data_IF_394968109777
#
_entry.id   IF_394968109777
#
_cell.length_a   1.000
_cell.length_b   1.000
_cell.length_c   1.000
_cell.angle_alpha   90.00
_cell.angle_beta   90.00
_cell.angle_gamma   90.00
#
_symmetry.space_group_name_H-M   'P 1'
#
loop_
_entity.id
_entity.type
_entity.pdbx_description
1 polymer ?
#
# COMPACT_ATOMS: atom_id res chain seq x y z
N UNK A 1 5.25 -0.43 -27.86
CA UNK A 1 5.99 -1.75 -26.31
C UNK A 1 5.95 -0.43 -25.18
N UNK A 2 4.78 -0.75 -24.27
CA UNK A 2 5.03 0.09 -23.13
C UNK A 2 6.05 0.45 -22.34
N UNK A 3 6.07 1.04 -21.65
CA UNK A 3 7.82 1.17 -20.35
C UNK A 3 6.95 0.70 -19.01
N UNK A 4 7.52 -0.39 -18.54
CA UNK A 4 6.76 -0.29 -17.30
C UNK A 4 7.61 -0.32 -16.38
N UNK A 5 8.33 0.92 -16.50
CA UNK A 5 9.12 1.61 -15.36
C UNK A 5 9.08 0.83 -14.14
N UNK A 6 9.87 -0.37 -13.74
CA UNK A 6 9.28 -1.35 -12.57
C UNK A 6 10.43 -0.64 -11.34
N UNK A 7 11.33 0.08 -11.89
CA UNK A 7 12.18 0.53 -10.57
C UNK A 7 11.54 1.85 -9.65
N UNK A 8 10.65 1.98 -10.22
CA UNK A 8 9.66 3.39 -10.11
C UNK A 8 8.69 2.72 -9.46
N UNK A 9 8.25 1.40 -8.67
CA UNK A 9 7.05 1.31 -7.50
C UNK A 9 8.29 0.78 -6.63
N UNK A 10 9.65 0.67 -5.88
CA UNK A 10 10.28 0.93 -5.38
C UNK A 10 9.87 2.03 -4.17
N UNK A 11 9.39 1.80 -3.01
CA UNK A 11 9.42 3.11 -1.86
C UNK A 11 9.81 2.64 -0.87
N UNK A 12 10.53 3.24 -0.05
CA UNK A 12 10.64 3.01 1.41
C UNK A 12 9.95 3.36 2.17
N UNK A 13 9.91 1.74 2.76
CA UNK A 13 8.63 1.42 4.08
C UNK A 13 8.96 2.11 5.56
N UNK A 14 9.67 3.34 5.05
CA UNK A 14 10.02 3.57 6.31
C UNK A 14 8.49 4.90 7.00
N UNK A 15 7.42 4.67 6.32
CA UNK A 15 6.15 5.77 6.89
C UNK A 15 5.84 4.53 7.43
N UNK A 16 5.75 3.41 7.92
CA UNK A 16 4.77 2.31 8.54
C UNK A 16 4.57 3.31 9.93
N UNK A 17 3.77 2.73 9.91
CA UNK A 17 3.37 3.42 11.77
C UNK A 17 3.88 2.13 12.80
N UNK A 18 4.58 1.92 13.61
CA UNK A 18 4.84 1.12 14.45
C UNK A 18 3.96 1.02 15.62
N UNK A 19 3.33 -0.29 15.60
CA UNK A 19 2.42 -0.79 16.60
C UNK A 19 2.88 0.27 18.03
N UNK A 20 4.12 -0.10 18.72
CA UNK A 20 4.74 0.50 19.84
C UNK A 20 5.01 1.78 19.89
N UNK A 21 4.53 2.62 19.02
CA UNK A 21 4.04 4.14 19.14
C UNK A 21 2.68 4.23 19.45
N UNK A 22 1.47 3.52 19.63
CA UNK A 22 0.73 3.58 19.45
C UNK A 22 -0.31 3.22 20.81
N UNK A 23 -0.95 4.37 21.33
CA UNK A 23 -1.16 4.14 22.69
C UNK A 23 -2.61 3.34 22.94
N UNK A 24 -3.53 3.24 22.16
CA UNK A 24 -4.63 2.55 21.95
C UNK A 24 -4.21 1.25 21.56
N UNK A 25 -5.01 0.60 22.36
CA UNK A 25 -4.14 -1.24 22.50
C UNK A 25 -5.03 -1.66 21.62
N UNK A 26 -6.14 -1.31 21.40
CA UNK A 26 -7.65 -1.89 20.18
C UNK A 26 -6.78 -1.70 18.80
N UNK A 27 -6.07 -0.75 18.73
CA UNK A 27 -5.33 -0.35 17.47
C UNK A 27 -3.76 -1.34 16.87
N UNK A 28 -3.62 -1.68 17.98
CA UNK A 28 -2.41 -2.42 17.71
C UNK A 28 -2.27 -4.10 16.48
N UNK A 29 -3.50 -4.38 16.94
CA UNK A 29 -3.69 -5.38 15.91
C UNK A 29 -4.14 -5.17 14.01
N UNK A 30 -4.84 -4.37 14.40
CA UNK A 30 -5.14 -3.34 13.18
C UNK A 30 -4.02 -3.12 12.57
N UNK A 31 -3.05 -1.82 13.03
CA UNK A 31 -2.32 -1.90 12.52
C UNK A 31 -1.19 -2.73 12.01
N UNK A 32 -0.92 -3.37 12.55
CA UNK A 32 -0.01 -5.20 12.13
C UNK A 32 -0.43 -5.49 11.10
N UNK A 33 -1.77 -5.70 10.93
CA UNK A 33 -2.54 -6.15 9.53
C UNK A 33 -2.30 -5.27 8.59
N UNK A 34 -2.12 -3.95 8.88
CA UNK A 34 -2.62 -3.36 7.81
C UNK A 34 -1.02 -3.10 7.35
N UNK A 35 -0.25 -2.89 8.31
CA UNK A 35 1.30 -3.04 7.87
C UNK A 35 1.81 -4.01 7.06
N UNK A 36 1.56 -5.35 7.74
CA UNK A 36 1.97 -6.64 7.02
C UNK A 36 1.21 -6.79 5.44
N UNK A 37 -0.20 -6.03 5.14
CA UNK A 37 -0.67 -6.26 3.80
C UNK A 37 -0.22 -5.23 3.34
N UNK A 38 0.17 -4.12 3.39
CA UNK A 38 1.06 -3.15 2.60
C UNK A 38 2.44 -4.17 2.21
N UNK A 39 2.96 -4.52 3.33
CA UNK A 39 4.35 -5.16 2.99
C UNK A 39 4.10 -5.98 2.12
N UNK A 40 2.79 -7.48 1.53
CA UNK A 40 3.20 -8.14 1.32
C UNK A 40 2.55 -7.54 -0.45
N UNK A 41 1.25 -6.62 -0.48
CA UNK A 41 1.50 -5.72 -1.79
C UNK A 41 2.49 -5.25 -2.55
N UNK A 42 3.56 -4.75 -1.82
CA UNK A 42 5.02 -3.92 -2.25
C UNK A 42 6.12 -5.30 -2.48
N UNK A 43 6.08 -6.51 -1.66
CA UNK A 43 6.61 -7.16 -1.88
C UNK A 43 6.79 -8.55 -3.03
N UNK A 44 5.50 -8.68 -3.43
CA UNK A 44 5.04 -9.28 -4.80
C UNK A 44 5.64 -8.53 -5.39
N UNK A 45 5.62 -7.29 -5.89
CA UNK A 45 6.43 -6.61 -7.25
C UNK A 45 8.05 -6.63 -6.92
N UNK A 46 7.98 -6.26 -5.95
CA UNK A 46 9.55 -5.69 -5.63
C UNK A 46 10.67 -7.18 -5.53
N UNK A 47 10.17 -8.18 -5.27
CA UNK A 47 10.74 -9.25 -5.14
C UNK A 47 11.61 -9.92 -6.12
N UNK A 48 10.84 -9.95 -7.36
CA UNK A 48 11.29 -10.59 -8.18
C UNK A 48 12.49 -9.38 -8.80
N UNK A 49 12.25 -8.72 -9.24
CA UNK A 49 13.82 -7.58 -10.05
C UNK A 49 15.02 -7.43 -8.53
N UNK A 50 14.69 -7.56 -6.92
CA UNK A 50 15.63 -7.93 -6.48
C UNK A 50 16.11 -9.29 -6.14
N UNK A 51 15.40 -10.52 -6.62
CA UNK A 51 15.81 -11.92 -7.02
C UNK A 51 17.29 -11.93 -7.96
N UNK A 52 16.01 -10.99 -9.46
CA UNK A 52 16.88 -11.25 -10.36
C UNK A 52 18.29 -10.35 -10.20
N UNK A 53 18.07 -9.08 -9.50
CA UNK A 53 19.48 -8.48 -9.24
C UNK A 53 20.48 -9.19 -8.58
N UNK A 54 19.88 -10.27 -7.67
CA UNK A 54 20.62 -11.12 -6.95
C UNK A 54 21.38 -12.64 -7.37
N UNK A 55 20.66 -12.92 -8.29
CA UNK A 55 21.09 -13.98 -9.54
C UNK A 55 22.12 -13.43 -10.51
N UNK A 56 21.85 -11.88 -10.66
CA UNK A 56 23.48 -11.43 -11.31
C UNK A 56 24.34 -11.18 -10.23
N UNK A 57 24.19 -11.00 -9.32
CA UNK A 57 25.35 -10.60 -8.32
C UNK A 57 25.76 -12.02 -7.81
N UNK A 58 25.62 -13.07 -7.85
CA UNK A 58 25.77 -14.15 -8.01
C UNK A 58 26.28 -15.42 -9.33
N UNK A 59 25.91 -14.81 -10.39
CA UNK A 59 26.46 -14.94 -11.46
C UNK A 59 27.95 -14.27 -12.04
N UNK A 60 27.78 -12.97 -12.09
CA UNK A 60 29.24 -12.32 -11.74
C UNK A 60 29.90 -12.38 -10.95
N UNK A 61 29.92 -12.73 -9.57
CA UNK A 61 30.87 -13.80 -8.47
C UNK A 61 31.12 -14.43 -8.82
N UNK A 62 30.47 -15.88 -9.78
CA UNK A 62 30.83 -16.98 -10.13
C UNK A 62 31.62 -16.55 -11.02
N UNK A 63 31.48 -15.71 -12.34
CA UNK A 63 32.19 -15.24 -13.38
C UNK A 63 33.58 -14.88 -13.08
N UNK A 64 33.77 -13.94 -11.83
CA UNK A 64 34.78 -13.41 -11.49
C UNK A 64 35.93 -14.62 -10.92
N UNK A 65 35.22 -15.90 -9.65
CA UNK A 65 35.32 -16.15 -9.38
C UNK A 65 36.30 -17.63 -10.48
N UNK A 66 35.94 -17.64 -11.42
CA UNK A 66 36.31 -18.33 -12.82
C UNK A 66 37.27 -17.82 -13.23
N UNK A 67 37.53 -16.66 -13.60
CA UNK A 67 38.64 -15.68 -14.06
C UNK A 67 39.76 -15.71 -13.38
N UNK A 68 39.25 -15.18 -11.90
CA UNK A 68 40.84 -15.37 -11.04
C UNK A 68 41.49 -17.09 -10.74
N UNK A 69 40.38 -18.21 -10.87
CA UNK A 69 41.54 -19.55 -11.14
C UNK A 69 41.45 -20.11 -12.65
N UNK A 70 40.78 -19.57 -13.55
CA UNK A 70 41.72 -19.97 -15.02
C UNK A 70 42.40 -19.31 -15.51
N UNK A 71 43.60 -18.16 -15.14
CA UNK A 71 44.15 -17.16 -15.38
C UNK A 71 43.96 -16.84 -16.74
N UNK A 72 44.19 -18.12 -17.61
CA UNK A 72 44.06 -18.05 -18.96
C UNK A 72 43.29 -18.43 -19.72
N UNK A 73 41.48 -18.53 -19.21
CA UNK A 73 40.53 -18.51 -20.04
C UNK A 73 39.85 -17.57 -19.83
N UNK A 74 39.47 -16.40 -20.94
CA UNK A 74 38.38 -15.77 -21.24
C UNK A 74 37.37 -16.12 -21.25
N UNK A 75 36.64 -17.25 -21.94
CA UNK A 75 35.55 -17.59 -22.13
C UNK A 75 34.66 -18.44 -20.78
N UNK A 76 33.66 -17.26 -20.21
CA UNK A 76 33.56 -17.13 -18.65
C UNK A 76 32.24 -18.06 -19.47
N UNK A 77 31.75 -18.83 -19.99
CA UNK A 77 30.35 -19.14 -20.30
C UNK A 77 30.77 -20.96 -20.82
N UNK A 78 32.45 -21.24 -20.78
CA UNK A 78 32.62 -22.43 -21.41
C UNK A 78 32.12 -23.42 -20.31
N UNK A 79 31.55 -24.47 -21.15
CA UNK A 79 31.38 -25.51 -20.08
C UNK A 79 32.28 -26.08 -19.29
N UNK A 80 33.37 -26.13 -19.99
CA UNK A 80 34.10 -27.22 -19.17
C UNK A 80 34.82 -26.84 -17.62
N UNK A 81 34.74 -26.33 -16.84
CA UNK A 81 34.72 -26.37 -15.64
C UNK A 81 34.77 -28.25 -14.78
N UNK A 82 36.13 -28.28 -14.82
CA UNK A 82 36.44 -29.34 -13.78
C UNK A 82 35.33 -29.82 -12.89
N UNK A 83 35.60 -30.82 -12.61
CA UNK A 83 35.00 -31.25 -10.79
C UNK A 83 35.60 -31.21 -9.71
N UNK A 84 37.17 -30.65 -9.49
CA UNK A 84 37.80 -29.96 -9.15
C UNK A 84 38.11 -28.80 -8.88
N UNK A 85 37.81 -28.26 -9.62
CA UNK A 85 37.41 -26.87 -9.68
C UNK A 85 36.29 -26.46 -9.38
N UNK A 86 35.31 -26.95 -9.55
CA UNK A 86 33.89 -26.11 -8.96
C UNK A 86 33.49 -25.79 -7.53
N UNK A 87 34.37 -26.80 -6.51
CA UNK A 87 34.53 -26.39 -5.29
C UNK A 87 35.20 -25.46 -4.81
N UNK A 88 36.43 -24.90 -5.54
CA UNK A 88 37.12 -23.73 -5.29
C UNK A 88 36.12 -22.33 -5.78
N UNK A 89 35.39 -22.69 -6.99
CA UNK A 89 34.58 -21.40 -7.66
C UNK A 89 33.75 -21.06 -6.83
N UNK A 90 32.82 -22.33 -6.26
CA UNK A 90 31.72 -22.04 -5.34
C UNK A 90 31.99 -21.50 -4.25
N UNK A 91 33.00 -21.87 -3.27
CA UNK A 91 33.66 -21.38 -2.06
C UNK A 91 33.88 -19.82 -2.35
N UNK A 92 34.86 -19.22 -3.39
CA UNK A 92 35.20 -18.07 -3.48
C UNK A 92 33.85 -17.42 -3.69
N UNK A 93 32.94 -17.45 -4.39
CA UNK A 93 31.98 -16.94 -4.74
C UNK A 93 30.88 -16.72 -3.34
N UNK A 94 30.45 -17.64 -2.68
CA UNK A 94 30.20 -17.97 -1.46
C UNK A 94 30.97 -16.84 -0.67
N UNK A 95 32.19 -16.43 -0.87
CA UNK A 95 33.04 -15.80 0.09
C UNK A 95 32.32 -14.02 -0.16
N UNK A 96 32.40 -14.12 -1.66
CA UNK A 96 32.37 -12.48 -2.04
C UNK A 96 30.44 -12.07 -1.62
N UNK A 97 29.99 -13.20 -1.91
CA UNK A 97 28.60 -13.04 -1.27
C UNK A 97 28.16 -12.53 0.34
N UNK A 98 29.48 -13.47 0.84
CA UNK A 98 29.35 -13.59 2.14
C UNK A 98 29.81 -12.00 2.93
N UNK A 99 30.58 -11.12 2.59
CA UNK A 99 31.48 -10.24 2.45
C UNK A 99 30.68 -8.97 1.75
N UNK A 100 29.50 -9.37 0.47
CA UNK A 100 28.73 -8.30 0.30
C UNK A 100 27.27 -8.42 1.31
N UNK A 101 27.21 -9.22 2.02
CA UNK A 101 26.39 -9.84 3.42
C UNK A 101 26.45 -9.18 4.50
N UNK A 102 27.66 -9.31 4.74
CA UNK A 102 28.20 -8.97 6.03
C UNK A 102 28.69 -7.08 6.91
N UNK A 103 28.22 -6.17 5.89
CA UNK A 103 28.58 -5.13 6.07
C UNK A 103 27.24 -3.91 6.65
N UNK A 104 26.47 -4.85 7.28
CA UNK A 104 25.13 -3.91 7.86
C UNK A 104 24.76 -2.24 7.90
N UNK A 105 25.63 -1.33 8.01
CA UNK A 105 25.42 0.17 8.26
C UNK A 105 24.88 0.28 6.79
N UNK A 106 25.20 -0.50 5.77
CA UNK A 106 24.69 0.08 3.74
C UNK A 106 23.37 -0.90 3.73
N UNK A 107 23.17 -1.86 4.39
CA UNK A 107 21.37 -2.67 3.87
C UNK A 107 20.60 -2.53 3.19
N UNK A 108 20.18 -1.10 3.45
CA UNK A 108 19.20 -0.37 2.24
C UNK A 108 19.57 0.02 1.08
N UNK A 109 21.15 0.42 1.44
CA UNK A 109 21.73 0.87 -0.01
C UNK A 109 22.10 -0.25 -0.92
N UNK A 110 22.21 -1.03 -0.80
CA UNK A 110 22.87 -2.47 -1.43
C UNK A 110 21.54 -3.04 -1.66
N UNK A 111 20.25 -3.13 -1.05
CA UNK A 111 18.81 -3.71 -1.26
C UNK A 111 18.68 -2.81 -2.77
N UNK A 112 18.78 -1.71 -2.31
CA UNK A 112 18.10 -0.86 -3.29
C UNK A 112 18.77 -1.11 -4.70
N UNK A 113 20.40 -1.12 -4.63
CA UNK A 113 20.94 -1.28 -5.99
C UNK A 113 20.90 -2.73 -6.05
N UNK A 114 20.56 -3.77 -5.70
CA UNK A 114 20.66 -5.39 -6.11
C UNK A 114 19.05 -4.99 -6.78
N UNK A 115 18.08 -4.14 -5.99
CA UNK A 115 16.68 -3.98 -6.76
C UNK A 115 16.86 -2.80 -8.04
N UNK A 116 17.67 -1.66 -8.34
CA UNK A 116 18.21 -1.16 -9.21
C UNK A 116 18.40 -1.80 -10.61
N UNK A 117 19.30 -2.78 -10.23
CA UNK A 117 20.24 -3.45 -11.26
C UNK A 117 18.75 -4.94 -11.87
N UNK A 118 18.28 -5.20 -10.69
CA UNK A 118 17.65 -6.12 -10.91
C UNK A 118 16.23 -5.80 -11.86
N UNK A 119 16.26 -4.65 -11.57
CA UNK A 119 14.80 -3.97 -12.09
C UNK A 119 15.23 -3.37 -13.84
N UNK A 120 16.54 -2.53 -14.17
CA UNK A 120 16.84 -2.73 -15.11
C UNK A 120 17.42 -3.88 -15.89
N UNK A 121 17.52 -4.52 -15.67
CA UNK A 121 17.49 -6.02 -16.60
C UNK A 121 16.20 -6.81 -16.76
N UNK A 122 15.50 -6.50 -15.97
CA UNK A 122 14.05 -6.90 -15.63
C UNK A 122 13.07 -6.79 -17.13
N UNK A 123 13.48 -5.03 -17.15
CA UNK A 123 12.98 -4.35 -17.85
C UNK A 123 13.80 -4.31 -19.78
N UNK A 124 14.90 -4.61 -19.26
CA UNK A 124 15.68 -4.69 -20.33
C UNK A 124 14.90 -6.42 -20.76
N UNK A 125 14.97 -7.27 -20.59
CA UNK A 125 13.73 -8.35 -20.54
C UNK A 125 12.71 -8.70 -21.23
N UNK A 126 12.38 -7.41 -20.84
CA UNK A 126 10.26 -7.26 -21.29
C UNK A 126 10.76 -6.84 -22.70
N UNK A 127 11.90 -5.59 -22.81
CA UNK A 127 11.62 -4.77 -24.02
C UNK A 127 12.17 -5.65 -25.27
N UNK A 128 13.29 -6.12 -24.77
CA UNK A 128 14.09 -6.81 -25.76
C UNK A 128 13.37 -8.11 -26.95
N UNK A 129 12.76 -8.73 -26.46
CA UNK A 129 12.21 -9.80 -26.32
C UNK A 129 10.51 -10.18 -27.08
N UNK A 130 11.02 -11.26 -28.03
CA UNK A 130 10.56 -12.25 -28.58
C UNK A 130 10.41 -13.24 -27.22
N UNK A 131 10.53 -13.08 -26.20
CA UNK A 131 9.84 -14.10 -25.27
C UNK A 131 8.27 -14.37 -24.56
N UNK A 132 7.67 -13.91 -25.73
CA UNK A 132 6.18 -14.22 -25.30
C UNK A 132 5.75 -13.59 -24.10
N UNK A 133 4.72 -14.14 -23.17
CA UNK A 133 3.63 -13.44 -22.24
C UNK A 133 4.53 -12.91 -20.58
N UNK A 134 5.80 -12.40 -21.15
CA UNK A 134 6.63 -11.54 -19.81
C UNK A 134 6.16 -10.54 -19.92
N UNK A 135 5.76 -9.31 -20.65
CA UNK A 135 5.06 -8.10 -20.54
C UNK A 135 3.69 -8.35 -19.77
N UNK A 136 2.99 -9.71 -19.86
CA UNK A 136 2.02 -9.72 -19.24
C UNK A 136 2.05 -9.82 -17.88
N UNK A 137 3.05 -11.10 -17.80
CA UNK A 137 3.38 -11.02 -16.23
C UNK A 137 3.43 -9.95 -15.11
N UNK A 138 4.47 -9.02 -16.22
CA UNK A 138 5.04 -7.83 -15.06
C UNK A 138 4.01 -6.79 -15.09
N UNK A 139 3.13 -6.38 -15.84
CA UNK A 139 1.64 -5.80 -15.62
C UNK A 139 0.99 -5.85 -15.01
N UNK A 140 0.35 -8.00 -14.70
CA UNK A 140 0.08 -8.51 -13.85
C UNK A 140 0.24 -8.32 -12.58
N UNK A 141 1.25 -8.53 -12.06
CA UNK A 141 2.10 -7.99 -10.75
C UNK A 141 1.71 -6.69 -10.63
N UNK A 142 1.74 -5.18 -11.04
CA UNK A 142 1.85 -3.99 -11.06
C UNK A 142 -0.04 -4.35 -10.85
N UNK A 143 -0.73 -4.47 -11.61
CA UNK A 143 -2.19 -4.41 -11.18
C UNK A 143 -2.43 -5.18 -9.59
N UNK A 144 -1.96 -6.45 -9.61
CA UNK A 144 -2.09 -6.87 -8.49
C UNK A 144 -1.57 -6.44 -7.24
N UNK A 145 -0.63 -5.07 -7.25
CA UNK A 145 -0.37 -4.21 -6.76
C UNK A 145 -1.63 -3.47 -6.34
N UNK A 146 -2.03 -2.68 -7.22
CA UNK A 146 -2.75 -1.77 -7.13
C UNK A 146 -4.13 -2.37 -6.62
N UNK A 147 -4.11 -3.63 -6.73
CA UNK A 147 -5.86 -4.16 -6.37
C UNK A 147 -5.78 -4.19 -4.51
N UNK A 148 -4.39 -4.93 -4.64
CA UNK A 148 -3.44 -5.24 -2.78
C UNK A 148 -3.77 -4.12 -1.83
N UNK A 149 -3.51 -2.99 -2.46
CA UNK A 149 -3.19 -1.69 -1.85
C UNK A 149 -4.66 -0.94 -1.95
N UNK A 150 -5.89 -1.08 -2.37
CA UNK A 150 -7.02 -0.51 -2.08
C UNK A 150 -7.52 -1.43 -1.36
N UNK A 151 -7.59 -2.64 -1.44
CA UNK A 151 -8.40 -3.74 -0.40
C UNK A 151 -8.01 -3.85 0.69
N UNK A 152 -6.33 -3.58 1.20
CA UNK A 152 -5.42 -3.04 2.53
C UNK A 152 -6.17 -1.32 2.91
N UNK A 153 -6.31 -0.48 2.00
CA UNK A 153 -6.63 0.46 3.06
C UNK A 153 -8.36 0.51 3.22
N UNK A 154 -9.06 0.12 2.20
CA UNK A 154 -10.62 -0.23 2.83
C UNK A 154 -10.83 -1.31 4.03
N UNK A 155 -9.96 -2.28 3.83
CA UNK A 155 -10.30 -2.78 5.79
C UNK A 155 -9.57 -2.03 6.59
N UNK A 156 -8.54 -1.36 6.60
CA UNK A 156 -8.10 -0.44 7.55
C UNK A 156 -9.09 0.67 7.92
N UNK A 157 -9.32 1.38 6.91
CA UNK A 157 -10.65 2.20 7.24
C UNK A 157 -11.99 1.71 8.10
N UNK A 158 -12.14 0.83 7.47
CA UNK A 158 -13.56 0.03 8.13
C UNK A 158 -12.86 -0.17 10.07
N UNK A 159 -12.12 -1.29 9.91
CA UNK A 159 -11.68 -1.55 11.27
C UNK A 159 -11.01 -0.37 12.50
N UNK A 160 -10.61 0.35 11.58
CA UNK A 160 -10.26 1.90 12.61
C UNK A 160 -11.81 2.69 12.45
N UNK A 161 -12.41 2.45 12.02
CA UNK A 161 -14.02 3.21 12.17
C UNK A 161 -14.47 2.34 13.34
N UNK A 162 -14.74 1.09 12.97
CA UNK A 162 -15.78 0.03 13.89
C UNK A 162 -14.52 0.66 15.13
N UNK A 163 -13.39 0.31 15.33
CA UNK A 163 -12.98 0.25 16.83
C UNK A 163 -13.31 2.08 17.26
N UNK A 164 -13.03 2.61 16.59
CA UNK A 164 -13.30 4.20 17.03
C UNK A 164 -14.53 4.26 17.83
N UNK A 165 -15.47 3.88 16.86
CA UNK A 165 -17.08 3.80 17.38
C UNK A 165 -17.24 2.89 18.40
N UNK A 166 -16.75 1.80 18.88
CA UNK A 166 -16.84 0.58 19.78
C UNK A 166 -16.06 1.20 21.12
N UNK A 167 -14.48 1.85 21.02
CA UNK A 167 -13.99 1.87 22.00
C UNK A 167 -13.40 3.57 22.61
N UNK A 168 -13.97 4.24 21.74
CA UNK A 168 -13.66 5.42 22.04
C UNK A 168 -14.72 6.55 22.92
N UNK A 169 -15.05 7.55 22.24
CA UNK A 169 -15.81 8.65 23.36
C UNK A 169 -17.60 8.04 22.93
N UNK A 170 -18.43 8.52 23.47
CA UNK A 170 -19.64 7.77 23.44
C UNK A 170 -20.27 8.95 22.69
N UNK A 171 -20.00 9.79 22.55
CA UNK A 171 -20.37 10.76 21.22
C UNK A 171 -20.48 10.12 19.93
N UNK A 172 -19.05 9.46 19.66
CA UNK A 172 -19.19 8.87 18.49
C UNK A 172 -20.32 7.64 17.91
N UNK A 173 -20.23 6.78 18.74
CA UNK A 173 -21.66 6.03 19.29
C UNK A 173 -22.62 6.92 18.73
N UNK A 174 -23.46 7.49 19.78
CA UNK A 174 -24.07 8.64 19.41
C UNK A 174 -24.62 9.15 17.94
N UNK A 175 -23.20 9.59 17.85
CA UNK A 175 -23.19 10.31 16.27
C UNK A 175 -24.25 8.92 14.85
N UNK A 176 -23.68 8.10 15.40
CA UNK A 176 -23.58 6.91 13.95
C UNK A 176 -25.64 6.11 14.75
N UNK A 177 -25.53 5.95 15.62
CA UNK A 177 -26.88 5.23 16.57
C UNK A 177 -27.98 5.67 16.16
N UNK A 178 -27.74 7.45 15.73
CA UNK A 178 -29.15 8.04 15.11
C UNK A 178 -29.02 7.71 13.21
N UNK A 179 -28.43 7.11 12.32
CA UNK A 179 -28.64 7.08 10.95
C UNK A 179 -30.57 6.19 10.84
N UNK A 180 -31.18 6.67 10.94
CA UNK A 180 -32.07 7.70 10.62
C UNK A 180 -33.10 7.97 11.35
N UNK A 181 -33.89 8.64 12.19
CA UNK A 181 -35.48 9.00 12.65
C UNK A 181 -36.09 8.22 11.67
N UNK A 182 -35.95 8.35 10.62
CA UNK A 182 -36.86 8.11 8.79
C UNK A 182 -37.02 6.76 9.06
N UNK A 183 -35.98 6.25 8.86
CA UNK A 183 -35.91 4.68 8.84
C UNK A 183 -36.85 3.31 9.85
N UNK A 184 -38.12 3.97 9.97
CA UNK A 184 -38.75 2.63 11.09
C UNK A 184 -38.77 1.35 10.96
N UNK A 185 -37.72 0.71 10.76
CA UNK A 185 -37.56 0.02 11.11
C UNK A 185 -36.38 -0.10 12.60
N UNK A 186 -36.55 0.39 14.03
CA UNK A 186 -35.90 0.47 14.61
C UNK A 186 -35.89 -0.88 15.37
N UNK A 187 -34.52 -1.42 15.66
CA UNK A 187 -34.31 -2.45 16.51
C UNK A 187 -35.56 -1.78 18.03
N UNK A 188 -36.01 -3.03 18.28
CA UNK A 188 -37.21 -2.16 19.33
C UNK A 188 -36.11 -2.39 20.87
N UNK A 189 -35.82 -1.29 21.44
CA UNK A 189 -34.99 -1.17 22.40
C UNK A 189 -34.94 -2.37 23.58
N UNK A 190 -36.37 -2.73 23.70
CA UNK A 190 -36.45 -4.36 24.31
C UNK A 190 -35.72 -5.40 23.87
N UNK A 191 -35.52 -5.63 22.62
CA UNK A 191 -34.39 -6.70 21.96
C UNK A 191 -32.29 -6.07 22.31
N UNK A 192 -32.15 -4.87 22.82
CA UNK A 192 -30.76 -4.42 22.73
C UNK A 192 -30.90 -4.35 24.66
N UNK A 193 -31.34 -4.13 25.28
CA UNK A 193 -31.28 -4.04 26.42
C UNK A 193 -30.96 -4.82 27.75
N UNK A 194 -31.38 -6.21 27.40
CA UNK A 194 -30.27 -7.07 28.36
C UNK A 194 -28.80 -6.90 27.67
N UNK A 195 -28.57 -6.57 26.92
CA UNK A 195 -26.57 -6.61 26.53
C UNK A 195 -26.20 -5.27 26.39
N UNK A 196 -27.20 -4.23 26.85
CA UNK A 196 -26.42 -2.79 26.77
C UNK A 196 -24.78 -3.01 26.98
N UNK A 197 -24.29 -3.36 28.05
CA UNK A 197 -23.35 -3.13 28.25
C UNK A 197 -22.12 -3.76 27.56
N UNK A 198 -22.64 -4.79 26.90
CA UNK A 198 -21.69 -5.55 25.74
C UNK A 198 -21.84 -4.52 24.18
N UNK A 199 -22.82 -3.79 24.24
CA UNK A 199 -23.46 -3.33 23.36
C UNK A 199 -22.79 -1.98 22.20
N UNK A 200 -22.17 -0.97 23.56
CA UNK A 200 -21.20 0.17 23.35
C UNK A 200 -19.57 -0.66 22.61
N UNK A 201 -19.42 -1.55 22.98
CA UNK A 201 -17.89 -2.08 22.69
C UNK A 201 -18.22 -3.04 21.15
N UNK A 202 -19.56 -2.98 20.64
CA UNK A 202 -20.24 -3.74 19.63
C UNK A 202 -20.57 -2.96 18.46
N UNK A 203 -21.12 -1.61 18.71
CA UNK A 203 -22.07 -0.86 18.01
C UNK A 203 -21.31 -0.80 16.44
N UNK A 204 -20.22 -0.38 16.70
CA UNK A 204 -19.55 0.10 15.00
C UNK A 204 -19.84 -1.48 14.20
N UNK A 205 -19.71 -2.55 14.76
CA UNK A 205 -19.37 -4.29 14.13
C UNK A 205 -20.47 -4.26 13.95
N UNK A 206 -22.05 -4.12 14.66
CA UNK A 206 -23.03 -4.20 14.34
C UNK A 206 -23.79 -3.90 13.29
N UNK A 207 -23.05 -2.47 13.37
CA UNK A 207 -23.76 -1.27 12.35
C UNK A 207 -23.15 -1.60 10.86
N UNK A 208 -21.90 -2.03 10.51
CA UNK A 208 -21.33 -2.46 9.34
C UNK A 208 -21.93 -4.00 9.44
N UNK A 209 -22.33 -4.93 9.90
CA UNK A 209 -22.43 -5.85 9.84
C UNK A 209 -24.05 -6.51 9.03
N UNK A 210 -24.61 -5.21 9.93
CA UNK A 210 -25.67 -5.21 9.75
C UNK A 210 -26.37 -4.18 7.94
N UNK A 211 -25.16 -4.08 7.58
CA UNK A 211 -25.36 -3.16 6.33
C UNK A 211 -25.63 -1.77 6.75
N UNK A 212 -26.05 -1.29 7.96
CA UNK A 212 -26.59 0.31 8.28
C UNK A 212 -25.46 1.10 7.88
N UNK A 213 -23.82 0.73 7.94
CA UNK A 213 -23.11 1.41 7.38
C UNK A 213 -22.18 0.62 6.56
N UNK A 214 -22.10 1.20 5.14
CA UNK A 214 -21.40 0.94 4.11
C UNK A 214 -19.53 1.29 3.82
N UNK A 215 -18.88 0.74 4.43
CA UNK A 215 -17.34 1.32 3.88
C UNK A 215 -16.85 0.71 2.07
N UNK A 216 -17.38 0.81 1.14
CA UNK A 216 -17.44 -0.45 0.27
C UNK A 216 -16.69 0.83 -1.05
N UNK A 217 -16.20 1.83 -1.14
CA UNK A 217 -16.30 3.08 -1.54
C UNK A 217 -15.84 3.87 -0.69
N UNK A 218 -14.38 4.93 -1.41
CA UNK A 218 -14.14 5.88 -0.77
C UNK A 218 -15.39 7.23 -0.47
N UNK A 219 -15.76 7.53 -1.20
CA UNK A 219 -16.89 8.34 -0.85
C UNK A 219 -18.06 8.44 0.93
N UNK A 220 -18.35 6.55 0.95
CA UNK A 220 -18.90 6.00 2.23
C UNK A 220 -17.99 6.58 2.98
N UNK A 221 -16.58 6.05 3.01
CA UNK A 221 -15.72 6.18 3.90
C UNK A 221 -16.11 7.58 4.66
N UNK A 222 -15.44 8.39 3.42
CA UNK A 222 -15.72 9.58 3.52
C UNK A 222 -16.81 10.36 4.38
N UNK A 223 -17.97 10.03 4.38
CA UNK A 223 -18.90 9.85 4.80
C UNK A 223 -19.50 9.66 6.14
N UNK A 224 -18.84 8.47 6.13
CA UNK A 224 -19.02 8.08 7.68
C UNK A 224 -18.21 8.30 8.23
N UNK A 225 -16.92 8.44 8.42
CA UNK A 225 -15.86 9.20 8.79
C UNK A 225 -16.52 10.82 9.54
N UNK A 226 -16.67 11.47 8.25
CA UNK A 226 -16.96 12.65 9.28
C UNK A 226 -18.90 12.57 9.88
N UNK A 227 -19.42 11.70 9.86
CA UNK A 227 -20.66 11.76 10.97
C UNK A 227 -20.14 11.09 11.68
N UNK A 228 -19.15 10.21 11.98
CA UNK A 228 -18.84 9.70 13.62
C UNK A 228 -18.11 10.67 13.94
N UNK A 229 -17.12 10.75 13.62
CA UNK A 229 -16.19 11.92 14.04
C UNK A 229 -15.95 13.62 14.11
N UNK A 230 -17.24 14.08 12.75
CA UNK A 230 -17.17 15.52 12.46
C UNK A 230 -16.37 16.11 11.75
N UNK A 231 -15.97 17.76 11.78
CA UNK A 231 -15.43 18.45 11.01
C UNK A 231 -13.85 17.96 10.68
N UNK A 232 -13.09 17.40 11.73
CA UNK A 232 -11.69 17.08 12.01
C UNK A 232 -11.22 16.39 10.77
N UNK A 233 -12.05 15.11 10.89
CA UNK A 233 -11.76 14.11 9.96
C UNK A 233 -12.24 14.23 8.50
N UNK A 234 -13.22 15.04 8.33
CA UNK A 234 -13.76 15.15 7.05
C UNK A 234 -12.26 16.43 6.25
N UNK A 235 -11.78 16.64 6.82
CA UNK A 235 -10.61 17.67 6.19
C UNK A 235 -9.12 16.61 5.57
N UNK A 236 -8.82 15.73 6.38
CA UNK A 236 -8.59 14.65 6.13
C UNK A 236 -8.45 14.16 4.89
N UNK A 237 -10.18 13.82 4.45
CA UNK A 237 -10.44 13.47 3.11
C UNK A 237 -10.55 14.18 2.02
N UNK A 238 -10.07 15.47 2.21
CA UNK A 238 -10.35 16.62 1.50
C UNK A 238 -9.16 16.28 0.26
N UNK A 239 -9.49 16.27 -1.29
CA UNK A 239 -9.11 15.78 -2.31
C UNK A 239 -7.83 16.82 -3.05
N UNK A 240 -7.54 18.21 -2.45
CA UNK A 240 -6.75 19.03 -2.44
C UNK A 240 -5.55 18.73 -2.58
N UNK A 241 -5.69 17.86 -1.27
CA UNK A 241 -4.22 17.74 -0.55
C UNK A 241 -3.23 16.00 -0.93
N UNK A 242 -3.65 15.59 -2.04
CA UNK A 242 -2.70 15.05 -3.24
C UNK A 242 -3.44 13.51 -2.66
N UNK A 243 -2.70 13.06 -1.39
CA UNK A 243 -2.79 11.68 -0.91
C UNK A 243 -4.77 11.27 -1.08
N UNK A 244 -5.47 11.81 -0.09
CA UNK A 244 -6.97 11.43 -0.76
C UNK A 244 -7.72 11.31 -1.99
N UNK A 245 -7.17 11.81 -3.07
CA UNK A 245 -7.13 12.15 -4.60
C UNK A 245 -6.39 10.97 -4.97
N UNK A 246 -5.17 10.14 -4.84
CA UNK A 246 -4.90 9.28 -4.89
C UNK A 246 -5.70 8.23 -4.75
N UNK A 247 -6.39 8.28 -3.52
CA UNK A 247 -6.76 6.82 -2.55
C UNK A 247 -8.24 6.85 -3.91
N UNK A 248 -8.77 7.85 -4.18
CA UNK A 248 -9.97 8.22 -4.84
C UNK A 248 -9.97 7.52 -6.54
N UNK A 249 -8.78 7.92 -6.97
CA UNK A 249 -8.02 7.35 -7.90
C UNK A 249 -7.97 5.83 -8.17
N UNK A 250 -7.31 5.17 -6.72
CA UNK A 250 -6.88 3.55 -6.61
C UNK A 250 -8.57 2.97 -6.72
N UNK A 251 -9.56 3.28 -5.92
CA UNK A 251 -10.32 3.06 -6.15
C UNK A 251 -11.48 2.75 -7.46
N UNK A 252 -10.80 4.06 -8.23
CA UNK A 252 -11.89 3.71 -9.42
C UNK A 252 -11.03 3.39 -10.38
N UNK A 253 -9.91 3.01 -10.24
CA UNK A 253 -8.91 1.62 -11.09
C UNK A 253 -9.28 0.33 -10.52
N UNK A 254 -9.59 0.22 -9.12
CA UNK A 254 -9.74 -1.29 -9.01
C UNK A 254 -11.15 -1.38 -9.45
N UNK A 255 -12.12 -0.29 -9.53
CA UNK A 255 -13.48 -0.69 -10.02
C UNK A 255 -12.90 -1.15 -12.00
N UNK A 256 -12.28 0.00 -12.54
CA UNK A 256 -12.32 -0.16 -13.91
C UNK A 256 -11.14 -1.79 -13.92
N UNK A 257 -10.14 -1.92 -12.97
CA UNK A 257 -10.15 -3.58 -13.25
C UNK A 257 -10.58 -4.98 -13.06
N UNK A 258 -11.59 -4.38 -12.41
CA UNK A 258 -12.68 -5.45 -11.71
C UNK A 258 -13.48 -5.90 -12.72
N UNK A 259 -14.41 -4.68 -13.56
CA UNK A 259 -15.65 -4.57 -13.93
C UNK A 259 -15.58 -4.41 -15.50
N UNK A 260 -14.02 -3.96 -15.98
CA UNK A 260 -14.01 -3.35 -17.35
C UNK A 260 -13.09 -3.81 -17.91
N UNK A 261 -12.10 -4.52 -17.65
CA UNK A 261 -10.70 -5.25 -18.04
C UNK A 261 -10.28 -3.91 -18.54
N UNK A 262 -9.64 -3.17 -17.77
CA UNK A 262 -8.85 -2.31 -18.49
C UNK A 262 -9.49 -1.32 -19.20
N UNK A 263 -10.48 -1.20 -19.64
CA UNK A 263 -11.15 -0.22 -20.60
C UNK A 263 -11.94 0.60 -19.70
N UNK A 264 -11.70 2.00 -20.07
CA UNK A 264 -11.70 3.78 -19.17
C UNK A 264 -13.21 3.36 -19.50
N UNK A 265 -14.18 3.30 -19.25
CA UNK A 265 -15.40 4.30 -19.04
C UNK A 265 -15.83 5.75 -18.36
N UNK A 266 -16.85 5.82 -18.83
CA UNK A 266 -17.57 7.22 -18.17
C UNK A 266 -17.49 7.41 -16.63
N UNK A 267 -17.41 6.57 -16.51
CA UNK A 267 -17.51 6.38 -14.72
C UNK A 267 -16.12 7.04 -13.77
N UNK A 268 -15.65 5.95 -14.33
CA UNK A 268 -13.94 5.82 -14.23
C UNK A 268 -13.20 7.47 -14.51
N UNK A 269 -13.65 8.04 -16.05
CA UNK A 269 -13.18 9.42 -16.10
C UNK A 269 -14.00 10.09 -15.57
N UNK A 270 -15.00 10.61 -14.90
CA UNK A 270 -15.64 11.37 -13.92
C UNK A 270 -14.75 11.54 -12.33
N UNK A 271 -14.60 10.25 -12.09
CA UNK A 271 -14.17 10.05 -11.01
C UNK A 271 -12.67 10.53 -10.99
N UNK A 272 -11.77 10.40 -12.32
CA UNK A 272 -10.80 10.95 -11.82
C UNK A 272 -10.51 11.88 -12.56
N UNK A 273 -11.15 12.80 -12.70
CA UNK A 273 -11.95 14.18 -12.78
C UNK A 273 -11.66 15.21 -11.40
N UNK A 274 -12.70 14.49 -10.64
CA UNK A 274 -12.90 15.14 -9.58
C UNK A 274 -12.07 15.01 -8.57
N UNK A 275 -10.90 13.73 -8.53
CA UNK A 275 -9.37 13.70 -8.01
C UNK A 275 -8.62 15.00 -8.63
N UNK A 276 -8.54 16.05 -8.56
CA UNK A 276 -7.72 16.93 -8.87
C UNK A 276 -6.52 17.85 -8.06
N UNK A 277 -6.56 16.39 -7.17
CA UNK A 277 -5.00 16.65 -6.44
C UNK A 277 -4.43 15.30 -6.87
N UNK A 278 -5.05 14.58 -8.13
CA UNK A 278 -3.83 14.43 -8.35
C UNK A 278 -2.70 14.06 -9.04
N UNK A 279 -1.38 13.28 -8.30
CA UNK A 279 -0.16 13.39 -8.66
C UNK A 279 0.66 12.38 -9.83
N UNK A 280 -0.80 12.02 -10.75
CA UNK A 280 -0.25 11.03 -11.95
C UNK A 280 -1.02 11.77 -13.07
N UNK A 281 -0.37 12.68 -13.57
CA UNK A 281 -1.06 13.52 -14.88
C UNK A 281 -1.58 12.26 -15.92
N UNK A 282 -0.92 11.20 -16.30
CA UNK A 282 -1.44 10.27 -17.40
C UNK A 282 -3.12 9.83 -16.79
N UNK A 283 -3.27 9.24 -15.77
CA UNK A 283 -4.34 8.97 -15.52
C UNK A 283 -5.53 9.87 -15.96
N UNK A 284 -5.09 11.33 -15.31
CA UNK A 284 -6.68 12.79 -15.66
C UNK A 284 -6.10 13.00 -17.46
N UNK A 285 -4.93 12.24 -17.91
CA UNK A 285 -5.35 12.30 -19.06
C UNK A 285 -6.41 11.59 -20.03
N UNK A 286 -7.04 10.20 -19.15
CA UNK A 286 -7.69 8.97 -20.12
C UNK A 286 -9.16 9.37 -20.34
N UNK A 287 -9.11 8.98 -21.68
CA UNK A 287 -10.61 9.25 -21.75
C UNK A 287 -11.46 8.09 -21.87
N UNK A 288 -12.99 7.76 -21.53
CA UNK A 288 -13.42 7.03 -22.20
C UNK A 288 -13.39 6.42 -23.49
N UNK A 289 -13.26 4.63 -23.45
CA UNK A 289 -12.90 3.92 -25.05
C UNK A 289 -10.93 3.77 -24.45
N UNK A 290 -10.61 4.38 -23.79
CA UNK A 290 -9.42 4.24 -23.71
C UNK A 290 -8.62 3.00 -22.90
N UNK A 291 -7.50 2.44 -23.28
CA UNK A 291 -7.25 1.25 -22.55
C UNK A 291 -6.21 1.86 -21.19
N UNK A 292 -6.05 1.40 -20.11
CA UNK A 292 -5.47 1.75 -18.88
C UNK A 292 -4.34 1.19 -19.21
N UNK A 293 -2.70 1.57 -19.13
CA UNK A 293 -1.49 0.94 -19.57
C UNK A 293 -1.26 1.11 -18.04
N UNK A 294 -1.08 -0.14 -16.70
CA UNK A 294 -0.07 0.26 -15.91
C UNK A 294 1.43 0.39 -15.87
N UNK A 295 2.13 1.49 -15.60
CA UNK A 295 3.63 1.12 -15.04
C UNK A 295 3.68 1.25 -13.52
N UNK A 296 5.01 1.18 -13.37
CA UNK A 296 5.54 1.00 -11.78
C UNK A 296 5.70 2.32 -11.44
N UNK A 297 5.47 3.41 -12.03
CA UNK A 297 5.71 4.44 -11.17
C UNK A 297 3.73 4.50 -11.05
N UNK A 298 3.25 4.47 -12.05
CA UNK A 298 1.67 4.33 -11.00
C UNK A 298 1.20 3.52 -9.90
N UNK A 299 1.93 2.52 -10.34
CA UNK A 299 1.74 1.24 -9.29
C UNK A 299 2.21 1.87 -7.79
N UNK A 300 3.27 2.15 -8.12
CA UNK A 300 4.32 2.95 -6.61
C UNK A 300 3.77 3.99 -6.16
N UNK A 301 3.30 5.08 -6.79
CA UNK A 301 3.24 6.34 -6.34
C UNK A 301 1.73 6.05 -5.71
N UNK A 302 0.77 5.26 -6.43
CA UNK A 302 -0.56 4.63 -5.53
C UNK A 302 -0.47 3.88 -4.07
N UNK A 303 0.29 2.73 -4.21
CA UNK A 303 0.95 2.32 -2.99
C UNK A 303 1.31 2.98 -2.31
N UNK A 304 2.46 3.89 -2.66
CA UNK A 304 3.03 4.72 -1.25
C UNK A 304 1.82 5.74 -0.85
N UNK A 305 0.38 6.32 -1.66
CA UNK A 305 -0.65 7.19 -1.12
C UNK A 305 -0.98 6.44 -0.02
N UNK A 306 -1.70 5.35 -0.41
CA UNK A 306 -2.04 4.61 0.75
C UNK A 306 -1.38 3.99 1.60
N UNK A 307 0.05 4.27 1.78
CA UNK A 307 1.09 3.77 2.89
C UNK A 307 0.57 4.95 3.75
N UNK A 308 1.21 6.13 3.28
CA UNK A 308 1.11 7.38 3.75
C UNK A 308 0.03 7.71 4.61
N UNK A 309 -1.41 8.08 3.95
CA UNK A 309 -2.46 7.78 4.32
C UNK A 309 -3.16 7.31 5.46
N UNK A 310 -3.14 5.89 5.01
CA UNK A 310 -3.23 4.59 6.16
C UNK A 310 -2.62 5.05 7.53
N UNK A 311 -1.72 5.14 7.56
CA UNK A 311 -0.34 5.77 8.62
C UNK A 311 -1.24 6.99 9.41
N UNK A 312 -1.59 8.01 8.33
CA UNK A 312 -2.09 9.09 9.27
C UNK A 312 -3.32 8.82 9.66
N UNK A 313 -3.72 8.06 9.05
CA UNK A 313 -5.29 7.87 9.44
C UNK A 313 -5.11 7.43 11.03
N UNK A 314 -4.05 5.69 10.98
CA UNK A 314 -4.28 5.06 12.05
C UNK A 314 -3.79 6.63 13.65
N UNK A 315 -2.84 7.18 12.92
CA UNK A 315 -2.28 8.20 14.35
C UNK A 315 -3.16 8.96 14.84
N UNK A 316 -4.03 9.29 14.04
CA UNK A 316 -5.35 10.18 13.95
C UNK A 316 -6.40 9.68 14.99
N UNK A 317 -6.70 8.61 14.64
CA UNK A 317 -7.58 7.68 15.01
C UNK A 317 -6.83 6.97 16.92
N UNK A 318 -5.48 7.14 16.91
CA UNK A 318 -5.34 7.01 18.06
C UNK A 318 -5.15 8.06 19.04
N UNK A 319 -4.81 9.03 18.34
CA UNK A 319 -5.48 10.54 18.66
C UNK A 319 -6.52 10.83 19.97
N UNK A 320 -7.90 10.19 18.63
CA UNK A 320 -9.21 10.02 18.76
C UNK A 320 -9.79 9.49 20.00
N UNK A 321 -8.88 7.88 19.60
CA UNK A 321 -9.62 7.36 20.86
C UNK A 321 -9.05 7.20 22.38
N UNK A 322 -7.59 7.92 22.61
CA UNK A 322 -6.95 8.07 23.67
C UNK A 322 -6.49 9.75 23.60
N UNK A 323 -6.84 10.49 24.35
CA UNK A 323 -7.19 11.90 23.78
C UNK A 323 -5.71 12.05 25.26
N UNK A 324 -4.53 12.77 25.06
CA UNK A 324 -4.04 12.91 25.59
C UNK A 324 -4.68 13.89 26.67
N UNK A 325 -4.13 14.49 28.05
CA UNK A 325 -4.89 14.95 29.28
C UNK A 325 -4.58 16.40 28.78
N UNK A 326 -2.95 16.48 27.77
CA UNK A 326 -2.67 17.89 27.64
C UNK A 326 -3.46 18.26 26.16
N UNK A 327 -4.13 17.04 25.47
CA UNK A 327 -4.66 17.31 24.43
C UNK A 327 -5.97 18.23 24.40
N UNK A 328 -6.29 19.30 24.62
CA UNK A 328 -7.57 19.97 23.70
C UNK A 328 -7.60 20.28 22.42
N UNK A 329 -8.46 19.31 22.37
CA UNK A 329 -9.00 19.31 20.49
C UNK A 329 -9.57 20.58 19.55
N UNK A 330 -9.73 21.99 20.85
CA UNK A 330 -10.27 23.11 20.85
C UNK A 330 -9.16 23.90 20.35
N UNK A 331 -7.77 23.63 20.86
CA UNK A 331 -7.04 24.59 21.17
C UNK A 331 -6.02 24.38 20.15
N UNK A 332 -5.72 22.98 18.98
CA UNK A 332 -4.97 22.65 17.97
C UNK A 332 -5.76 23.01 16.59
N UNK A 333 -5.34 23.69 15.45
CA UNK A 333 -5.44 23.66 14.55
C UNK A 333 -5.22 23.02 13.69
N UNK A 334 -6.30 21.77 13.04
CA UNK A 334 -6.05 20.76 12.54
C UNK A 334 -4.53 21.05 11.42
N UNK A 335 -4.67 22.01 10.43
CA UNK A 335 -3.72 22.42 10.07
C UNK A 335 -2.50 22.39 10.24
N UNK A 336 -1.94 22.67 11.49
CA UNK A 336 -0.55 22.64 11.82
C UNK A 336 -0.33 20.85 12.27
N UNK A 337 -1.45 20.14 12.23
CA UNK A 337 -1.18 18.73 12.30
C UNK A 337 -0.82 18.29 10.87
N UNK A 338 -1.15 18.82 10.16
CA UNK A 338 -1.30 18.66 8.57
C UNK A 338 0.38 19.19 7.93
N UNK A 339 0.64 20.41 8.51
CA UNK A 339 1.46 20.91 7.77
C UNK A 339 3.60 20.44 8.54
N UNK A 340 3.33 19.36 9.86
CA UNK A 340 4.57 19.10 10.08
C UNK A 340 4.84 17.69 9.56
N UNK A 341 4.00 17.16 8.77
CA UNK A 341 4.12 15.95 7.70
C UNK A 341 4.58 16.27 6.03
N UNK A 342 3.95 17.49 5.53
CA UNK A 342 4.93 17.60 3.93
C UNK A 342 6.50 17.50 4.24
N UNK A 343 6.58 16.21 4.08
CA UNK A 343 8.07 15.49 3.18
C UNK A 343 7.97 15.34 1.90
#
# INVERSE_FOLDING_TARGET
MHDLKFASAWFNFTHVVNPSELRSECLLGITETFNRNMKRAHTMVTSIPWFVGRMQLHIRSLMLAKMVIQKDRIDVFDANVSEEEWPKITKFSSHVIKKFNEDDADLMDRTWQLYSVGSAQFNAAITNADLGDVDKFAESLLLVMILNSWSAFEILATDLWIAAVNFGDESFAANVGGLSRKDSKSFTYAQIHPHIDNLRNRLGTLLVEAERVKMDCFRQIKENYKLAFGKVLEELFELHKGNPANILVLESLRNLLMHRGEVVDSDFETQVKEASGCTIPYLLSLKEGDIFLVDGHIAGTLTYSVLQFGSKLIRIMDEIITPDDAWNLSSRNPANIAGDWVI
#
